data_IF_720779986029
#
_entry.id   IF_720779986029
#
_cell.length_a   1.000
_cell.length_b   1.000
_cell.length_c   1.000
_cell.angle_alpha   90.00
_cell.angle_beta   90.00
_cell.angle_gamma   90.00
#
_symmetry.space_group_name_H-M   'P 1'
#
loop_
_entity.id
_entity.type
_entity.pdbx_description
1 polymer ?
#
# COMPACT_ATOMS: atom_id res chain seq x y z
N UNK A 1 -15.90 5.56 -1.74
CA UNK A 1 -15.86 5.01 -2.75
C UNK A 1 -14.12 4.24 -2.91
N UNK A 2 -13.83 3.11 -2.88
CA UNK A 2 -13.17 2.15 -2.47
C UNK A 2 -12.16 2.08 -3.62
N UNK A 3 -10.79 1.74 -3.56
CA UNK A 3 -10.01 1.11 -4.47
C UNK A 3 -9.15 0.31 -4.01
N UNK A 4 -8.44 -0.83 -5.22
CA UNK A 4 -7.97 -2.38 -3.95
C UNK A 4 -6.88 -2.54 -5.49
N UNK A 5 -5.99 -3.22 -4.19
CA UNK A 5 -4.76 -3.74 -5.23
C UNK A 5 -4.78 -5.28 -4.88
N UNK A 6 -4.22 -5.42 -6.26
CA UNK A 6 -4.14 -7.02 -5.85
C UNK A 6 -2.73 -7.33 -6.22
N UNK A 7 -1.79 -8.22 -5.57
CA UNK A 7 -1.01 -9.05 -5.91
C UNK A 7 -1.25 -10.83 -5.63
N UNK A 8 0.05 -11.48 -6.61
CA UNK A 8 -0.01 -12.65 -6.84
C UNK A 8 1.53 -13.02 -6.51
N UNK A 9 1.15 -13.75 -5.31
CA UNK A 9 2.28 -14.40 -4.87
C UNK A 9 2.94 -15.47 -5.34
N UNK A 10 3.40 -15.96 -6.19
CA UNK A 10 3.45 -17.29 -6.43
C UNK A 10 4.74 -18.15 -6.18
N UNK A 11 5.16 -18.02 -5.36
CA UNK A 11 5.49 -19.58 -4.53
C UNK A 11 4.42 -19.98 -3.70
N UNK A 12 3.35 -19.38 -3.05
CA UNK A 12 2.66 -19.85 -2.06
C UNK A 12 1.03 -19.95 -3.39
N UNK A 13 1.46 -19.25 -4.74
CA UNK A 13 0.05 -19.74 -5.59
C UNK A 13 -1.26 -18.93 -4.67
N UNK A 14 -1.34 -18.19 -4.25
CA UNK A 14 -2.27 -16.93 -3.72
C UNK A 14 -2.44 -15.69 -4.13
N UNK A 15 -3.75 -15.14 -4.22
CA UNK A 15 -3.46 -14.15 -4.49
C UNK A 15 -3.89 -13.18 -3.14
N UNK A 16 -3.30 -11.55 -3.16
CA UNK A 16 -3.78 -10.84 -2.03
C UNK A 16 -4.21 -9.85 -2.58
N UNK A 17 -5.44 -8.79 -1.58
CA UNK A 17 -6.13 -7.97 -1.94
C UNK A 17 -6.01 -6.91 -0.66
N UNK A 18 -5.65 -5.96 -0.50
CA UNK A 18 -5.71 -4.81 0.08
C UNK A 18 -6.99 -3.61 -0.16
N UNK A 19 -7.14 -3.14 0.56
CA UNK A 19 -8.50 -1.81 0.02
C UNK A 19 -7.92 -1.16 0.20
N UNK A 20 -8.56 0.33 -0.44
CA UNK A 20 -8.18 1.30 0.07
C UNK A 20 -8.77 2.70 0.28
N UNK A 21 -8.92 3.46 0.52
CA UNK A 21 -9.55 5.15 0.24
C UNK A 21 -9.46 5.46 -1.35
N UNK A 22 -10.34 5.84 -1.74
CA UNK A 22 -10.24 6.38 -3.49
C UNK A 22 -9.80 7.92 -2.84
N UNK A 23 -8.69 8.56 -3.52
CA UNK A 23 -8.93 9.86 -3.04
C UNK A 23 -8.88 10.24 -5.01
N UNK A 24 -10.08 11.26 -5.29
CA UNK A 24 -10.17 11.98 -6.29
C UNK A 24 -8.93 12.81 -7.19
N UNK A 25 -7.62 11.94 -7.04
CA UNK A 25 -6.27 13.07 -7.51
C UNK A 25 -5.35 12.13 -7.88
N UNK A 26 -5.19 12.69 -8.94
CA UNK A 26 -4.13 12.20 -10.01
C UNK A 26 -2.80 12.40 -9.71
N UNK A 27 -1.79 11.77 -9.02
CA UNK A 27 -0.65 12.36 -9.17
C UNK A 27 0.64 11.65 -9.69
N UNK A 28 1.68 12.39 -10.58
CA UNK A 28 2.39 11.18 -11.50
C UNK A 28 3.58 10.83 -10.50
N UNK A 29 3.98 9.64 -10.67
CA UNK A 29 4.87 8.87 -9.90
C UNK A 29 4.07 7.97 -8.43
N UNK A 30 3.22 7.85 -8.74
CA UNK A 30 2.38 7.18 -7.07
C UNK A 30 3.04 5.84 -7.51
N UNK A 31 2.52 5.11 -8.89
CA UNK A 31 2.72 4.02 -9.28
C UNK A 31 4.46 3.21 -8.99
N UNK A 32 5.22 4.34 -9.54
CA UNK A 32 6.94 3.94 -9.07
C UNK A 32 7.37 4.12 -7.45
N UNK A 33 6.84 5.02 -6.74
CA UNK A 33 6.33 5.10 -5.36
C UNK A 33 5.96 3.86 -4.64
N UNK A 34 4.91 3.43 -4.80
CA UNK A 34 4.29 2.43 -4.68
C UNK A 34 5.23 1.07 -4.55
N UNK A 35 5.96 0.78 -5.74
CA UNK A 35 7.36 -0.22 -6.49
C UNK A 35 8.02 -0.08 -5.35
N UNK A 36 8.25 0.80 -5.41
CA UNK A 36 9.85 1.68 -4.66
C UNK A 36 9.71 1.20 -2.94
N UNK A 37 8.63 1.53 -2.79
CA UNK A 37 8.52 0.91 -0.90
C UNK A 37 8.33 -0.28 -1.01
N UNK A 38 7.56 -1.27 -1.98
CA UNK A 38 7.15 -2.76 -1.90
C UNK A 38 8.51 -3.31 -2.19
N UNK A 39 8.93 -3.46 -3.25
CA UNK A 39 10.83 -3.64 -3.55
C UNK A 39 11.14 -3.79 -1.71
N UNK A 40 11.64 -2.59 -1.50
CA UNK A 40 12.84 -2.35 -0.13
C UNK A 40 11.69 -3.18 1.21
N UNK A 41 10.67 -3.18 1.35
CA UNK A 41 9.99 -3.82 2.26
C UNK A 41 10.40 -5.14 2.06
N UNK A 42 10.12 -5.87 0.86
CA UNK A 42 10.84 -7.01 0.16
C UNK A 42 12.37 -7.57 0.62
N UNK A 43 13.08 -7.11 0.18
CA UNK A 43 14.32 -6.56 0.55
C UNK A 43 14.96 -6.54 1.76
N UNK A 44 14.37 -5.93 2.59
CA UNK A 44 14.25 -5.99 4.10
C UNK A 44 13.70 -7.39 5.10
N UNK A 45 13.48 -8.02 4.24
CA UNK A 45 12.48 -9.68 4.54
C UNK A 45 11.18 -9.46 4.90
N UNK A 46 10.51 -8.03 5.09
CA UNK A 46 8.96 -7.87 5.18
C UNK A 46 8.21 -9.20 4.44
N UNK A 47 7.55 -9.46 5.07
CA UNK A 47 6.47 -10.93 3.74
C UNK A 47 5.57 -9.92 2.78
N UNK A 48 5.14 -10.45 1.97
CA UNK A 48 4.60 -9.87 0.65
C UNK A 48 3.49 -9.12 1.37
N UNK A 49 2.84 -9.90 2.41
CA UNK A 49 1.33 -8.61 3.14
C UNK A 49 1.90 -7.25 3.74
N UNK A 50 3.03 -7.63 4.06
CA UNK A 50 3.34 -6.33 5.40
C UNK A 50 3.79 -5.73 4.00
N UNK A 51 4.47 -5.97 3.11
CA UNK A 51 5.11 -5.25 1.90
C UNK A 51 4.12 -4.37 1.44
N UNK A 52 3.24 -5.32 0.63
CA UNK A 52 1.77 -4.60 0.37
C UNK A 52 1.25 -2.99 1.39
N UNK A 53 0.68 -3.67 2.20
CA UNK A 53 0.22 -2.88 3.80
C UNK A 53 1.40 -1.59 3.71
N UNK A 54 2.58 -1.24 3.86
CA UNK A 54 3.39 -0.82 4.09
C UNK A 54 2.92 0.27 3.12
N UNK A 55 3.45 -0.11 1.56
CA UNK A 55 3.35 0.45 0.42
C UNK A 55 1.97 1.57 -0.20
N UNK A 56 1.07 0.56 -0.03
CA UNK A 56 -0.59 0.79 0.10
C UNK A 56 -0.69 2.46 1.49
N UNK A 57 0.24 2.17 2.46
CA UNK A 57 -0.48 3.28 3.64
C UNK A 57 0.55 4.42 3.40
N UNK A 58 1.78 4.31 2.71
CA UNK A 58 2.58 5.11 2.46
C UNK A 58 2.22 6.13 1.60
N UNK A 59 1.97 5.40 -0.10
CA UNK A 59 1.20 6.49 -0.92
C UNK A 59 -0.09 6.99 -0.48
N UNK A 60 -1.00 6.55 0.43
CA UNK A 60 -1.85 7.06 0.51
C UNK A 60 -1.72 8.41 1.18
N UNK A 61 -0.60 8.18 2.39
CA UNK A 61 -0.62 9.13 2.95
C UNK A 61 0.35 10.14 2.36
N UNK A 62 0.94 10.21 1.12
CA UNK A 62 1.58 10.75 0.55
C UNK A 62 0.44 11.58 -0.37
N UNK A 63 -0.32 11.06 -1.38
CA UNK A 63 -1.68 12.01 -1.64
C UNK A 63 -2.28 12.28 -0.59
N UNK A 64 -3.06 12.00 0.42
CA UNK A 64 -3.89 12.62 1.44
C UNK A 64 -2.94 14.08 1.86
N UNK A 65 -1.66 13.98 2.33
CA UNK A 65 -1.17 15.17 2.10
C UNK A 65 -0.55 16.05 1.45
N UNK A 66 -0.65 15.99 -0.02
CA UNK A 66 -0.47 16.48 -0.57
C UNK A 66 -1.68 17.02 -1.88
N UNK A 67 -2.81 16.34 -1.88
CA UNK A 67 -4.07 16.87 -1.85
C UNK A 67 -4.72 18.26 -1.13
N UNK A 68 -4.27 18.00 0.63
CA UNK A 68 -4.85 18.88 1.57
C UNK A 68 -3.65 20.12 1.27
N UNK A 69 -2.81 20.13 0.71
CA UNK A 69 -2.00 21.29 0.60
C UNK A 69 -2.60 22.35 -0.70
N UNK A 70 -3.34 21.54 -1.53
CA UNK A 70 -3.32 22.38 -2.75
C UNK A 70 -2.50 22.59 -3.94
N UNK A 71 -1.65 21.74 -3.65
CA UNK A 71 -0.46 21.83 -4.82
C UNK A 71 -1.03 21.33 -6.41
N UNK A 72 -0.74 21.99 -7.61
CA UNK A 72 -0.80 21.55 -8.59
C UNK A 72 -0.41 19.69 -8.54
N UNK A 73 -1.17 18.88 -9.13
CA UNK A 73 -1.31 17.45 -8.99
C UNK A 73 0.08 17.38 -9.67
N UNK A 74 0.49 17.91 -10.88
CA UNK A 74 1.44 17.89 -12.26
C UNK A 74 2.58 17.69 -11.50
N UNK A 75 2.72 18.52 -9.82
CA UNK A 75 4.17 18.29 -8.96
C UNK A 75 3.89 16.82 -8.35
N UNK A 76 3.58 16.12 -8.07
CA UNK A 76 3.45 14.80 -8.02
C UNK A 76 3.33 14.86 -6.39
N UNK A 77 3.94 13.50 -5.64
CA UNK A 77 3.38 14.05 -4.17
C UNK A 77 4.73 14.22 -3.40
N UNK A 78 4.28 14.86 -2.25
CA UNK A 78 4.94 15.68 -1.53
C UNK A 78 6.03 14.18 -0.69
N UNK A 79 6.83 13.76 -1.00
CA UNK A 79 7.64 12.60 -0.43
C UNK A 79 8.38 13.20 1.06
N UNK A 80 8.71 14.21 0.86
CA UNK A 80 9.84 14.75 2.07
C UNK A 80 8.95 15.14 3.55
N UNK A 81 7.59 15.15 2.86
CA UNK A 81 7.01 15.16 4.71
C UNK A 81 6.43 13.71 5.05
N UNK A 82 6.61 12.56 4.19
CA UNK A 82 5.91 11.71 5.17
C UNK A 82 7.28 10.01 4.78
N UNK A 83 8.58 10.70 4.34
CA UNK A 83 9.61 9.77 4.73
C UNK A 83 9.85 8.98 6.05
N UNK A 84 9.59 9.65 7.23
CA UNK A 84 9.39 9.28 8.49
C UNK A 84 8.54 8.31 8.42
N UNK A 85 7.68 8.28 7.68
CA UNK A 85 6.75 7.00 8.05
C UNK A 85 7.09 5.43 7.44
N UNK A 86 7.92 5.86 6.40
CA UNK A 86 8.66 4.34 6.06
C UNK A 86 8.91 3.57 7.51
N UNK A 87 9.66 4.11 8.45
CA UNK A 87 9.82 3.26 10.16
C UNK A 87 9.22 3.09 10.66
N UNK A 88 7.95 3.92 10.48
CA UNK A 88 6.71 3.31 11.25
C UNK A 88 6.36 1.78 11.39
N UNK A 89 5.92 1.21 12.20
CA UNK A 89 5.14 -0.01 12.09
C UNK A 89 3.90 -0.07 11.36
N UNK A 90 3.39 -1.05 11.09
CA UNK A 90 2.46 -1.30 10.48
C UNK A 90 1.12 -1.46 11.12
N UNK A 91 -0.09 -0.45 11.06
CA UNK A 91 -0.60 -0.45 12.19
C UNK A 91 -1.85 -1.20 13.10
N UNK A 92 -2.19 -1.08 11.35
CA UNK A 92 -3.55 -2.46 10.85
C UNK A 92 -2.97 -3.00 9.35
N UNK A 93 -3.01 -4.26 9.94
CA UNK A 93 -3.16 -5.23 8.25
C UNK A 93 -3.97 -5.22 7.87
N UNK A 94 -4.31 -4.68 6.05
CA UNK A 94 -5.57 -4.58 5.79
C UNK A 94 -5.58 -5.26 4.48
N UNK A 95 -4.39 -5.92 4.48
CA UNK A 95 -4.43 -7.19 3.22
C UNK A 95 -5.10 -8.28 3.72
N UNK A 96 -5.96 -9.19 2.66
CA UNK A 96 -6.23 -10.87 2.71
C UNK A 96 -5.68 -11.22 1.64
N UNK A 97 -6.38 -12.37 2.15
CA UNK A 97 -6.08 -13.52 0.79
C UNK A 97 -7.71 -13.96 0.44
N UNK A 98 -7.60 -13.51 -1.02
CA UNK A 98 -8.48 -13.88 -1.98
C UNK A 98 -8.21 -15.57 -1.84
N UNK A 99 -9.89 -16.25 -2.24
CA UNK A 99 -9.85 -17.50 -2.68
C UNK A 99 -10.55 -17.45 -3.63
N UNK A 100 -10.44 -18.69 -3.84
CA UNK A 100 -11.03 -19.21 -5.47
C UNK A 100 -12.24 -18.40 -6.31
N UNK A 101 -13.48 -18.16 -5.26
CA UNK A 101 -14.41 -17.25 -5.89
C UNK A 101 -14.44 -15.75 -5.37
N UNK A 102 -13.33 -15.26 -5.18
CA UNK A 102 -13.27 -13.93 -5.38
C UNK A 102 -13.51 -13.20 -3.43
N UNK A 103 -14.09 -14.35 -2.53
CA UNK A 103 -14.23 -13.99 -1.41
C UNK A 103 -12.35 -13.37 -0.71
N UNK A 104 -12.46 -12.90 0.05
CA UNK A 104 -11.34 -12.47 0.86
C UNK A 104 -11.85 -12.79 2.18
N UNK A 105 -10.75 -13.87 2.96
CA UNK A 105 -10.58 -13.64 4.30
C UNK A 105 -9.77 -12.64 4.75
N UNK A 106 -9.79 -12.41 6.18
CA UNK A 106 -8.95 -11.25 7.20
C UNK A 106 -7.74 -12.25 6.80
N UNK A 107 -6.36 -11.25 7.33
CA UNK A 107 -5.58 -11.61 7.34
C UNK A 107 -4.97 -11.81 8.83
N UNK A 108 -4.35 -12.09 9.87
CA UNK A 108 -4.34 -11.38 11.46
C UNK A 108 -3.09 -11.45 11.25
N UNK A 109 -2.75 -10.16 11.59
CA UNK A 109 -0.66 -10.70 11.41
C UNK A 109 -0.21 -11.39 12.81
N UNK A 110 -0.59 -11.34 13.44
CA UNK A 110 -0.67 -11.61 14.95
C UNK A 110 -1.51 -12.95 15.36
N UNK A 111 -1.40 -14.49 15.16
CA UNK A 111 -2.21 -14.99 15.11
C UNK A 111 -1.59 -16.20 15.84
N UNK A 112 -0.87 -15.56 16.91
CA UNK A 112 -0.12 -16.78 17.73
C UNK A 112 -0.71 -16.97 18.99
#
# INVERSE_FOLDING_TARGET
QNTSVIAYERDEDRFWRIDCAYIPAHYPGTGDTFSSVLTGSLIQGDSLSIALDRAVQFVTLGIRATFGQGLPSREGILLERILGSLFAPVSTCKCRIMDGDGCCNPVLPFED
#
